data_IF_740666155629
#
_entry.id   IF_740666155629
#
_cell.length_a   1.000
_cell.length_b   1.000
_cell.length_c   1.000
_cell.angle_alpha   90.00
_cell.angle_beta   90.00
_cell.angle_gamma   90.00
#
_symmetry.space_group_name_H-M   'P 1'
#
loop_
_entity.id
_entity.type
_entity.pdbx_description
1 polymer ?
#
# COMPACT_ATOMS: atom_id res chain seq x y z
N UNK A 1 20.58 -18.94 -25.09
CA UNK A 1 20.14 -17.52 -24.94
C UNK A 1 19.65 -17.10 -23.30
N UNK A 2 20.20 -16.70 -22.57
CA UNK A 2 19.92 -16.37 -21.47
C UNK A 2 19.25 -15.17 -20.92
N UNK A 3 17.72 -15.66 -20.54
CA UNK A 3 16.64 -14.79 -19.95
C UNK A 3 17.64 -13.22 -19.12
N UNK A 4 17.01 -11.88 -19.64
CA UNK A 4 17.25 -11.00 -18.60
C UNK A 4 17.31 -10.68 -17.22
N UNK A 5 18.21 -10.37 -16.56
CA UNK A 5 18.12 -10.63 -15.32
C UNK A 5 17.00 -10.12 -14.30
N UNK A 6 15.95 -9.22 -14.80
CA UNK A 6 14.34 -8.86 -14.53
C UNK A 6 14.17 -10.28 -14.62
N UNK A 7 14.27 -11.37 -15.30
CA UNK A 7 13.26 -12.66 -15.69
C UNK A 7 14.12 -13.71 -14.79
N UNK A 8 15.54 -13.37 -14.48
CA UNK A 8 15.69 -14.75 -13.66
C UNK A 8 15.58 -14.31 -12.65
N UNK A 9 13.88 -14.19 -11.94
CA UNK A 9 13.86 -13.98 -10.22
C UNK A 9 13.27 -15.32 -9.96
N UNK A 10 13.79 -15.86 -9.22
CA UNK A 10 13.71 -16.89 -7.87
C UNK A 10 11.92 -17.08 -8.36
N UNK A 11 11.40 -18.23 -7.66
CA UNK A 11 10.25 -18.00 -6.96
C UNK A 11 9.76 -17.15 -5.96
N UNK A 12 8.77 -16.49 -6.17
CA UNK A 12 8.23 -15.56 -5.51
C UNK A 12 7.77 -15.70 -4.01
N UNK A 13 7.17 -17.42 -4.29
CA UNK A 13 6.95 -17.75 -3.01
C UNK A 13 8.55 -18.36 -2.10
N UNK A 14 9.38 -18.61 -2.84
CA UNK A 14 10.89 -19.08 -2.06
C UNK A 14 10.46 -19.07 -0.40
N UNK A 15 10.77 -20.19 -0.02
CA UNK A 15 11.00 -20.29 1.49
C UNK A 15 9.62 -19.56 2.88
N UNK A 16 8.34 -19.54 1.58
CA UNK A 16 7.10 -19.72 2.30
C UNK A 16 6.52 -20.55 3.45
N UNK A 17 6.96 -22.04 3.42
CA UNK A 17 7.23 -23.14 3.73
C UNK A 17 7.83 -23.08 5.29
N UNK A 18 9.18 -22.24 5.64
CA UNK A 18 9.98 -22.09 6.77
C UNK A 18 9.17 -20.60 7.61
N UNK A 19 7.97 -19.95 7.31
CA UNK A 19 7.30 -19.13 8.18
C UNK A 19 6.01 -19.67 8.82
N UNK A 20 6.14 -19.97 10.72
CA UNK A 20 5.18 -21.01 10.97
C UNK A 20 3.77 -19.88 11.29
N UNK A 21 3.42 -19.99 10.05
CA UNK A 21 1.90 -19.62 10.40
C UNK A 21 0.81 -19.85 10.61
N UNK A 22 1.18 -20.65 11.73
CA UNK A 22 0.35 -21.42 12.34
C UNK A 22 -0.02 -20.63 14.08
N UNK A 23 1.74 -19.94 14.34
CA UNK A 23 2.39 -19.66 15.61
C UNK A 23 2.32 -18.03 15.41
N UNK A 24 1.60 -17.23 13.91
CA UNK A 24 1.82 -15.90 13.79
C UNK A 24 0.10 -15.55 14.37
N UNK A 25 0.24 -14.12 15.09
CA UNK A 25 -1.05 -13.52 14.96
C UNK A 25 -1.80 -12.69 13.81
N UNK A 26 -2.69 -12.95 13.47
CA UNK A 26 -3.59 -11.83 12.12
C UNK A 26 -4.38 -10.64 13.24
N UNK A 27 -4.42 -11.11 14.60
CA UNK A 27 -5.51 -10.41 15.37
C UNK A 27 -6.46 -10.86 15.60
N UNK A 28 -7.18 -11.69 14.56
CA UNK A 28 -8.44 -12.53 14.90
C UNK A 28 -8.63 -14.37 15.53
N UNK A 29 -7.21 -14.48 15.67
CA UNK A 29 -6.60 -15.95 15.91
C UNK A 29 -5.02 -16.11 14.98
N UNK A 30 -4.89 -17.27 14.62
CA UNK A 30 -3.66 -17.65 14.15
C UNK A 30 -3.72 -17.23 12.51
N UNK A 31 -2.74 -17.04 11.90
CA UNK A 31 -2.59 -16.31 10.71
C UNK A 31 -2.72 -17.77 9.80
N UNK A 32 -2.98 -19.31 10.41
CA UNK A 32 -3.15 -20.19 9.33
C UNK A 32 -3.96 -20.36 8.22
N UNK A 33 -3.37 -20.65 6.99
CA UNK A 33 -3.84 -20.36 5.61
C UNK A 33 -3.38 -19.15 5.02
N UNK A 34 -2.85 -18.39 5.52
CA UNK A 34 -1.91 -17.17 4.67
C UNK A 34 -1.31 -17.65 3.83
N UNK A 35 -0.39 -18.96 3.97
CA UNK A 35 0.16 -19.03 2.87
C UNK A 35 -0.54 -20.04 2.03
N UNK A 36 -1.47 -20.42 2.04
CA UNK A 36 -2.04 -21.09 1.12
C UNK A 36 -2.65 -20.12 -0.23
N UNK A 37 -3.24 -19.05 0.56
CA UNK A 37 -3.62 -17.87 -0.21
C UNK A 37 -2.57 -16.96 -0.43
N UNK A 38 -1.62 -17.21 -0.22
CA UNK A 38 -0.22 -16.96 -1.41
C UNK A 38 0.14 -17.46 -2.21
N UNK A 39 -0.01 -18.60 -2.05
CA UNK A 39 0.18 -19.46 -3.39
C UNK A 39 -0.92 -19.41 -4.32
N UNK A 40 -2.53 -19.42 -3.77
CA UNK A 40 -3.43 -18.94 -4.83
C UNK A 40 -3.66 -17.79 -5.56
N UNK A 41 -2.69 -16.98 -5.24
CA UNK A 41 -2.99 -15.49 -5.68
C UNK A 41 -2.00 -15.74 -7.14
N UNK A 42 -0.96 -17.01 -7.36
CA UNK A 42 -0.37 -17.44 -8.51
C UNK A 42 -1.07 -18.18 -9.37
N UNK A 43 -2.94 -19.04 -9.14
CA UNK A 43 -3.43 -19.24 -9.58
C UNK A 43 -3.30 -19.06 -11.29
N UNK A 44 -3.91 -19.90 -12.40
CA UNK A 44 -3.97 -19.51 -13.64
C UNK A 44 -5.46 -19.20 -13.66
N UNK A 45 -5.95 -20.02 -12.90
CA UNK A 45 -8.02 -19.37 -13.05
C UNK A 45 -7.84 -17.82 -12.14
N UNK A 46 -8.72 -16.95 -12.60
CA UNK A 46 -9.22 -15.66 -12.07
C UNK A 46 -9.70 -15.72 -11.01
N UNK A 47 -11.05 -16.44 -11.48
CA UNK A 47 -11.98 -16.35 -9.59
C UNK A 47 -10.74 -17.02 -8.71
N UNK A 48 -10.13 -18.18 -8.80
CA UNK A 48 -9.04 -18.11 -7.54
C UNK A 48 -8.42 -17.54 -7.60
N UNK A 49 -7.90 -16.95 -8.16
CA UNK A 49 -7.06 -15.61 -7.52
C UNK A 49 -7.60 -14.11 -7.07
N UNK A 50 -8.73 -14.16 -7.39
CA UNK A 50 -9.61 -12.72 -7.01
C UNK A 50 -9.82 -13.47 -5.35
N UNK A 51 -10.31 -15.04 -5.20
CA UNK A 51 -10.82 -15.05 -4.17
C UNK A 51 -9.78 -15.39 -3.35
N UNK A 52 -8.78 -15.67 -3.49
CA UNK A 52 -7.21 -15.77 -2.51
C UNK A 52 -6.67 -14.06 -2.13
N UNK A 53 -7.07 -12.98 -3.24
CA UNK A 53 -7.22 -11.80 -2.75
C UNK A 53 -7.50 -11.70 -1.49
N UNK A 54 -9.07 -11.36 -1.98
CA UNK A 54 -9.68 -10.95 -1.03
C UNK A 54 -9.26 -11.76 0.39
N UNK A 55 -9.25 -12.78 0.76
CA UNK A 55 -8.79 -13.47 1.16
C UNK A 55 -7.31 -12.86 2.63
N UNK A 56 -6.86 -12.56 0.96
CA UNK A 56 -5.27 -11.85 2.23
C UNK A 56 -6.04 -10.47 2.15
N UNK A 57 -6.52 -9.61 1.86
CA UNK A 57 -6.93 -8.12 2.07
C UNK A 57 -7.10 -8.59 4.09
N UNK A 58 -8.43 -9.35 3.72
CA UNK A 58 -9.16 -9.94 5.34
C UNK A 58 -8.21 -10.85 6.29
N UNK A 59 -7.26 -11.14 6.22
CA UNK A 59 -6.18 -11.44 6.77
C UNK A 59 -5.42 -10.29 7.34
N UNK A 60 -4.54 -9.52 6.49
CA UNK A 60 -3.55 -8.93 6.40
C UNK A 60 -3.90 -7.87 7.03
N UNK A 61 -4.86 -7.25 6.21
CA UNK A 61 -5.34 -5.91 6.79
C UNK A 61 -7.02 -6.05 7.44
N UNK A 62 -7.68 -6.54 7.79
CA UNK A 62 -8.90 -6.68 8.65
C UNK A 62 -8.97 -5.00 9.54
N UNK A 63 -9.96 -4.49 8.93
CA UNK A 63 -10.52 -3.22 9.14
C UNK A 63 -9.25 -2.49 9.57
N UNK A 64 -8.19 -2.37 8.24
CA UNK A 64 -7.15 -1.67 8.35
C UNK A 64 -6.09 -1.75 9.60
N UNK A 65 -6.21 -2.85 9.87
CA UNK A 65 -5.42 -2.88 11.30
C UNK A 65 -4.58 -3.95 10.95
N UNK A 66 -2.97 -3.35 11.21
CA UNK A 66 -1.99 -4.87 10.89
C UNK A 66 -1.80 -5.83 11.85
N UNK A 67 -0.83 -6.41 12.09
CA UNK A 67 -0.59 -7.74 12.69
C UNK A 67 0.94 -7.99 12.17
N UNK A 68 1.06 -9.22 13.27
CA UNK A 68 2.25 -10.25 13.24
C UNK A 68 2.51 -10.41 11.27
N UNK A 69 1.72 -11.08 11.51
CA UNK A 69 0.89 -12.11 9.68
C UNK A 69 1.24 -10.78 9.12
N UNK A 70 0.57 -9.45 8.79
CA UNK A 70 1.16 -8.37 7.81
C UNK A 70 2.29 -8.48 7.88
N UNK A 71 3.03 -7.75 8.56
CA UNK A 71 4.93 -7.91 8.51
C UNK A 71 5.39 -8.94 7.57
N UNK A 72 5.45 -10.20 8.09
CA UNK A 72 5.80 -11.11 7.71
C UNK A 72 5.47 -11.83 6.14
N UNK A 73 3.87 -11.47 6.15
CA UNK A 73 3.45 -11.28 4.36
C UNK A 73 4.47 -10.53 3.44
N UNK A 74 5.00 -9.45 3.78
CA UNK A 74 5.50 -8.24 3.14
C UNK A 74 6.47 -8.85 1.82
N UNK A 75 7.64 -9.38 2.51
CA UNK A 75 8.53 -10.08 1.47
C UNK A 75 7.67 -10.76 0.61
N UNK A 76 6.75 -11.69 0.51
CA UNK A 76 6.12 -12.39 -0.65
C UNK A 76 5.67 -11.68 -1.24
N UNK A 77 4.91 -11.03 -0.73
CA UNK A 77 3.31 -9.60 -1.44
C UNK A 77 4.54 -8.76 -2.37
N UNK A 78 5.84 -8.53 -2.08
CA UNK A 78 6.93 -8.01 -2.72
C UNK A 78 7.31 -8.53 -4.11
N UNK A 79 7.55 -9.68 -3.47
CA UNK A 79 7.96 -10.79 -4.68
C UNK A 79 7.15 -10.90 -5.57
N UNK A 80 5.70 -10.86 -5.64
CA UNK A 80 4.68 -11.42 -5.88
C UNK A 80 4.56 -10.24 -6.87
N UNK A 81 4.52 -8.64 -6.35
CA UNK A 81 4.32 -7.40 -6.79
C UNK A 81 5.11 -7.09 -7.86
N UNK A 82 6.44 -7.93 -7.96
CA UNK A 82 7.50 -7.54 -8.94
C UNK A 82 8.15 -8.74 -9.78
N UNK A 83 7.26 -9.65 -10.29
CA UNK A 83 7.28 -10.86 -10.26
C UNK A 83 6.52 -11.49 -11.88
N UNK A 84 7.22 -11.09 -13.22
CA UNK A 84 6.39 -10.81 -14.28
C UNK A 84 5.48 -11.97 -14.55
N UNK A 85 5.84 -13.23 -14.03
CA UNK A 85 4.88 -14.11 -14.39
C UNK A 85 3.46 -14.50 -13.50
N UNK A 86 3.45 -13.10 -12.41
CA UNK A 86 2.01 -13.13 -11.80
C UNK A 86 1.33 -12.01 -12.88
N UNK A 87 -0.49 -12.74 -12.88
CA UNK A 87 -0.97 -12.33 -13.61
C UNK A 87 -1.04 -10.65 -13.10
N UNK A 88 -1.45 -9.83 -14.13
CA UNK A 88 -1.31 -8.43 -14.15
C UNK A 88 -2.61 -7.86 -13.09
N UNK A 89 -3.59 -8.61 -13.43
CA UNK A 89 -4.97 -8.36 -12.23
C UNK A 89 -4.42 -8.42 -10.43
N UNK A 90 -3.69 -9.47 -10.52
CA UNK A 90 -3.06 -9.95 -9.29
C UNK A 90 -2.18 -9.35 -8.54
N UNK A 91 -1.13 -8.70 -9.75
CA UNK A 91 0.00 -8.43 -9.33
C UNK A 91 -0.41 -6.72 -8.82
N UNK A 92 -0.99 -6.15 -9.67
CA UNK A 92 -1.63 -5.04 -8.94
C UNK A 92 -2.30 -4.94 -7.88
N UNK A 93 -2.96 -5.84 -7.46
CA UNK A 93 -3.61 -5.73 -6.19
C UNK A 93 -2.81 -6.35 -5.03
N UNK A 94 -1.89 -6.94 -5.58
CA UNK A 94 -0.93 -6.85 -4.01
C UNK A 94 -0.33 -6.04 -3.75
N UNK A 95 0.44 -5.28 -4.73
CA UNK A 95 1.23 -3.67 -4.69
C UNK A 95 0.12 -2.71 -3.87
N UNK A 96 -1.06 -3.06 -4.12
CA UNK A 96 -1.93 -1.56 -3.59
C UNK A 96 -2.17 -2.09 -2.13
N UNK A 97 -2.07 -3.63 -1.64
CA UNK A 97 -2.03 -3.96 -0.38
C UNK A 97 -1.09 -3.53 -0.24
N UNK A 98 0.43 -3.84 -0.65
CA UNK A 98 2.11 -2.88 0.21
C UNK A 98 1.64 -1.86 0.61
N UNK A 99 1.12 -0.84 -0.10
CA UNK A 99 0.47 0.47 -0.07
C UNK A 99 -0.49 0.95 0.86
N UNK A 100 -1.56 0.03 1.63
CA UNK A 100 -2.57 0.28 2.52
C UNK A 100 -2.22 -0.42 3.51
N UNK A 101 -1.29 -1.43 3.49
CA UNK A 101 -0.79 -2.21 4.89
C UNK A 101 0.60 -1.04 5.58
N UNK A 102 1.10 -0.29 4.38
CA UNK A 102 2.15 1.05 4.78
C UNK A 102 1.57 2.09 5.47
N UNK A 103 0.54 2.28 5.18
CA UNK A 103 -0.27 3.26 5.85
C UNK A 103 -1.26 3.15 6.86
N UNK A 104 -1.25 2.13 7.20
CA UNK A 104 -2.03 1.54 8.21
C UNK A 104 -1.73 2.45 9.22
N UNK A 105 -2.98 2.48 9.77
CA UNK A 105 -3.37 3.72 11.17
C UNK A 105 -3.48 2.50 12.34
N UNK A 106 -3.72 1.63 12.43
CA UNK A 106 -3.98 0.53 13.37
C UNK A 106 -3.39 -0.59 13.22
N UNK A 107 -3.25 -1.10 14.63
CA UNK A 107 -2.23 -2.28 14.77
C UNK A 107 -2.66 -2.84 15.77
N UNK A 108 -2.67 -4.77 15.94
CA UNK A 108 -2.82 -5.22 17.07
C UNK A 108 -1.63 -5.33 17.95
N UNK A 109 -2.20 -5.67 19.23
CA UNK A 109 -1.04 -5.85 20.26
C UNK A 109 -1.01 -7.46 20.90
N UNK A 110 -0.09 -7.69 21.50
CA UNK A 110 -0.41 -9.52 21.49
C UNK A 110 -1.67 -10.13 22.35
N UNK A 111 -2.04 -9.00 23.42
CA UNK A 111 -3.56 -9.43 23.58
C UNK A 111 -4.46 -9.73 22.69
N UNK A 112 -4.23 -9.32 21.50
CA UNK A 112 -5.29 -8.90 20.50
C UNK A 112 -6.37 -7.85 20.17
N UNK A 113 -6.29 -7.09 21.23
CA UNK A 113 -6.44 -5.55 21.19
C UNK A 113 -5.95 -4.65 20.10
N UNK A 114 -6.52 -3.69 19.48
CA UNK A 114 -6.31 -2.92 19.03
C UNK A 114 -5.72 -1.45 18.98
N UNK A 115 -4.23 -1.31 18.98
CA UNK A 115 -3.65 0.25 18.91
C UNK A 115 -3.84 1.09 17.92
N UNK A 116 -3.79 2.41 17.97
CA UNK A 116 -4.07 3.53 16.83
C UNK A 116 -3.09 4.68 16.86
N UNK A 117 -2.38 4.47 15.75
CA UNK A 117 -1.80 5.80 15.46
C UNK A 117 -2.35 7.66 16.27
N UNK A 118 -1.31 8.40 16.87
CA UNK A 118 -2.34 9.03 18.26
C UNK A 118 -1.18 10.20 17.80
N UNK A 119 -1.14 11.62 17.58
CA UNK A 119 -0.61 12.67 17.73
C UNK A 119 -1.15 13.74 19.09
N UNK A 120 0.52 14.18 19.36
CA UNK A 120 0.41 15.29 20.05
C UNK A 120 0.13 16.84 19.31
N UNK A 121 -0.41 17.57 19.95
CA UNK A 121 -0.58 19.07 19.26
C UNK A 121 0.74 19.38 18.70
N UNK A 122 1.89 19.05 18.44
CA UNK A 122 3.12 19.25 17.34
C UNK A 122 3.13 18.20 16.47
N UNK A 123 2.49 17.72 16.15
CA UNK A 123 2.19 16.24 14.89
C UNK A 123 3.06 15.46 15.72
N UNK A 124 3.71 15.00 16.85
CA UNK A 124 4.98 14.06 17.37
C UNK A 124 3.60 13.02 17.50
N UNK A 125 4.10 11.53 16.86
CA UNK A 125 3.42 10.66 17.61
C UNK A 125 3.86 10.05 18.44
N UNK A 126 2.31 9.75 19.29
CA UNK A 126 2.08 9.39 20.75
C UNK A 126 2.76 7.59 20.78
N UNK A 127 3.71 7.02 21.80
CA UNK A 127 3.71 5.77 21.80
C UNK A 127 2.99 5.32 22.00
N UNK A 128 2.68 4.09 21.21
CA UNK A 128 1.61 2.72 21.01
C UNK A 128 2.09 1.76 22.23
N UNK A 129 1.42 0.94 22.12
CA UNK A 129 1.48 -0.24 23.11
C UNK A 129 2.05 -1.64 22.38
N UNK A 130 3.24 -2.09 22.73
CA UNK A 130 3.79 -3.43 21.89
C UNK A 130 2.80 -4.64 21.59
N UNK A 131 3.37 -5.32 20.63
CA UNK A 131 4.32 -5.24 19.68
C UNK A 131 3.63 -3.96 18.67
N UNK A 132 4.95 -2.73 18.25
CA UNK A 132 4.36 -1.65 17.18
C UNK A 132 4.78 -2.55 15.99
N UNK A 133 3.27 -3.46 15.52
CA UNK A 133 3.14 -4.17 14.27
C UNK A 133 2.54 -2.74 13.13
N UNK A 134 2.52 -1.98 13.55
CA UNK A 134 2.44 -0.67 12.39
C UNK A 134 3.47 -0.11 11.99
N UNK A 135 4.50 0.41 12.57
CA UNK A 135 5.79 0.37 12.56
C UNK A 135 6.73 -0.76 11.76
N UNK A 136 6.61 -2.14 11.93
CA UNK A 136 7.13 -3.27 11.81
C UNK A 136 6.88 -3.25 10.66
N UNK A 137 5.92 -3.24 10.07
CA UNK A 137 5.25 -3.69 8.32
C UNK A 137 5.09 -2.80 7.63
N UNK A 138 5.15 -1.51 8.42
CA UNK A 138 5.97 0.30 7.62
C UNK A 138 7.19 0.05 7.00
N UNK A 139 8.25 -0.49 7.80
CA UNK A 139 9.66 -0.44 7.73
C UNK A 139 9.83 -2.16 6.76
N UNK A 140 8.95 -2.87 6.89
CA UNK A 140 9.24 -4.55 5.98
C UNK A 140 8.67 -3.27 4.55
N UNK A 141 7.64 -2.86 4.46
CA UNK A 141 7.23 -2.63 2.98
C UNK A 141 8.54 -1.69 2.35
N UNK A 142 9.00 -0.43 2.94
CA UNK A 142 9.78 0.36 2.94
C UNK A 142 10.92 -0.13 2.14
N UNK A 143 11.57 -1.10 2.98
CA UNK A 143 12.46 -2.19 2.14
C UNK A 143 12.14 -2.84 1.16
N UNK A 144 10.91 -3.67 1.04
CA UNK A 144 10.91 -4.08 0.02
C UNK A 144 10.48 -3.25 -1.07
N UNK A 145 9.84 -2.50 -1.29
CA UNK A 145 9.56 -1.70 -2.18
C UNK A 145 10.30 -1.49 -3.51
N UNK A 146 11.36 -0.96 -3.47
CA UNK A 146 12.61 -0.61 -4.33
C UNK A 146 12.10 -2.12 -5.69
N UNK A 147 11.94 -2.72 -5.02
CA UNK A 147 12.32 -4.29 -6.05
C UNK A 147 10.49 -4.15 -7.08
N UNK A 148 9.65 -3.66 -6.28
CA UNK A 148 8.89 -3.62 -7.36
C UNK A 148 8.46 -2.55 -7.87
N UNK A 149 9.51 -1.46 -7.59
CA UNK A 149 9.70 -0.04 -8.05
C UNK A 149 10.64 -0.37 -9.91
N UNK A 150 11.84 -0.79 -9.37
CA UNK A 150 12.27 -1.56 -10.64
C UNK A 150 11.86 -2.67 -11.57
N UNK A 151 11.04 -3.15 -10.82
CA UNK A 151 9.99 -4.17 -11.89
C UNK A 151 9.30 -3.26 -12.78
N UNK A 152 8.50 -2.26 -12.51
CA UNK A 152 7.22 -1.43 -12.98
C UNK A 152 8.25 -0.25 -13.35
N UNK A 153 9.31 -0.20 -13.44
CA UNK A 153 10.46 1.45 -13.70
C UNK A 153 9.80 1.96 -14.64
N UNK A 154 9.05 1.94 -15.83
CA UNK A 154 8.18 2.34 -16.67
C UNK A 154 6.81 2.44 -17.08
N UNK A 155 6.00 1.85 -16.06
CA UNK A 155 4.90 1.80 -16.10
C UNK A 155 4.16 2.95 -15.62
N UNK A 156 3.31 3.42 -16.61
CA UNK A 156 1.61 4.15 -15.87
C UNK A 156 0.79 3.56 -15.36
N UNK A 157 1.00 3.23 -14.22
CA UNK A 157 0.04 2.44 -13.43
C UNK A 157 0.05 3.00 -12.10
N UNK A 158 -1.44 2.74 -11.59
CA UNK A 158 -1.93 3.30 -10.38
C UNK A 158 -1.47 2.87 -8.86
N UNK A 159 -0.88 1.43 -9.35
CA UNK A 159 -0.55 0.48 -7.76
C UNK A 159 0.72 1.16 -7.91
N UNK A 160 1.89 1.66 -8.73
CA UNK A 160 2.90 2.30 -8.58
C UNK A 160 2.47 3.45 -7.65
N UNK A 161 2.06 4.46 -8.28
CA UNK A 161 1.83 5.65 -7.50
C UNK A 161 1.13 5.46 -6.42
N UNK A 162 0.41 4.49 -5.97
CA UNK A 162 -0.35 4.51 -4.68
C UNK A 162 1.38 3.39 -3.68
N UNK A 163 2.15 2.75 -4.13
CA UNK A 163 3.22 2.62 -3.65
C UNK A 163 4.15 3.97 -3.25
N UNK A 164 4.30 4.92 -4.67
CA UNK A 164 4.91 5.82 -4.17
C UNK A 164 4.72 6.93 -3.03
N UNK A 165 3.02 6.88 -3.24
CA UNK A 165 2.58 7.89 -2.13
C UNK A 165 2.56 7.30 -0.50
N UNK A 166 2.79 5.79 -0.89
CA UNK A 166 3.10 5.38 0.57
C UNK A 166 4.10 4.93 1.46
N UNK A 167 5.26 4.83 0.76
CA UNK A 167 6.82 4.93 0.69
C UNK A 167 7.57 5.93 -0.05
N UNK A 168 7.43 7.09 0.37
CA UNK A 168 7.94 8.11 -0.82
C UNK A 168 9.89 7.87 -0.46
N UNK A 169 10.17 7.74 0.54
CA UNK A 169 11.17 8.06 1.10
C UNK A 169 12.45 6.49 0.40
N UNK A 170 11.97 5.75 -0.45
CA UNK A 170 12.43 4.95 -1.19
C UNK A 170 12.36 4.90 -2.55
N UNK A 171 11.70 5.57 -3.73
CA UNK A 171 11.21 5.88 -4.25
C UNK A 171 12.13 6.08 -5.04
N UNK A 172 13.07 5.02 -6.13
CA UNK A 172 14.19 5.41 -7.11
C UNK A 172 13.71 6.32 -7.90
N UNK A 173 14.44 7.30 -8.48
CA UNK A 173 14.74 8.08 -9.20
C UNK A 173 13.82 8.48 -10.98
N UNK A 174 13.87 6.91 -10.79
CA UNK A 174 13.25 6.33 -12.66
C UNK A 174 12.16 6.67 -12.30
N UNK A 175 11.43 5.99 -11.29
CA UNK A 175 9.90 5.96 -11.07
C UNK A 175 9.37 7.37 -10.38
N UNK A 176 10.13 8.11 -9.95
CA UNK A 176 9.66 9.76 -9.94
C UNK A 176 9.70 10.50 -10.86
N UNK A 177 10.25 10.02 -12.01
CA UNK A 177 10.32 10.77 -13.09
C UNK A 177 9.16 10.19 -14.10
N UNK A 178 8.57 9.15 -14.07
CA UNK A 178 7.75 8.87 -14.22
C UNK A 178 6.22 9.35 -13.46
N UNK A 179 6.31 9.15 -12.53
CA UNK A 179 5.30 9.83 -11.20
C UNK A 179 5.10 11.73 -11.92
N UNK A 180 6.22 12.23 -11.91
CA UNK A 180 6.07 13.67 -12.21
C UNK A 180 5.42 13.43 -13.93
N UNK A 181 5.48 12.80 -14.79
CA UNK A 181 5.39 12.74 -16.10
C UNK A 181 3.52 12.36 -16.40
N UNK A 182 3.26 12.04 -15.45
CA UNK A 182 1.87 11.53 -15.08
C UNK A 182 1.17 12.63 -14.48
N UNK A 183 1.53 13.49 -13.75
CA UNK A 183 1.33 14.24 -12.87
C UNK A 183 1.08 15.59 -13.88
N UNK A 184 2.28 15.83 -14.53
CA UNK A 184 2.24 17.53 -15.36
C UNK A 184 1.62 16.96 -17.14
N UNK A 185 1.03 16.03 -17.52
CA UNK A 185 0.68 16.19 -18.30
C UNK A 185 0.90 15.17 -19.37
N UNK A 186 2.53 14.43 -19.25
CA UNK A 186 3.09 14.19 -20.41
C UNK A 186 2.70 13.07 -20.83
N UNK A 187 2.02 12.28 -19.94
CA UNK A 187 0.88 11.23 -20.05
C UNK A 187 -0.46 10.98 -20.96
N UNK A 188 -0.66 10.77 -21.52
CA UNK A 188 -2.10 10.72 -22.71
C UNK A 188 -3.17 10.12 -22.52
N UNK A 189 -2.78 9.13 -21.42
CA UNK A 189 -3.87 7.85 -20.93
C UNK A 189 -4.26 8.01 -19.60
N UNK A 190 -3.34 8.37 -18.31
CA UNK A 190 -4.26 8.98 -17.64
C UNK A 190 -5.27 9.33 -17.08
N UNK A 191 -6.08 8.83 -16.08
CA UNK A 191 -7.42 9.36 -15.46
C UNK A 191 -6.72 10.47 -14.99
N UNK A 192 -7.99 11.66 -14.72
CA UNK A 192 -7.95 12.51 -14.13
C UNK A 192 -7.44 12.41 -12.22
N UNK A 193 -8.04 11.35 -12.07
CA UNK A 193 -7.71 10.91 -10.49
C UNK A 193 -6.71 10.32 -10.26
N UNK A 194 -5.54 9.75 -11.96
CA UNK A 194 -4.35 8.97 -11.75
C UNK A 194 -3.29 10.48 -11.49
N UNK A 195 -3.80 11.67 -12.19
CA UNK A 195 -2.99 12.88 -12.43
C UNK A 195 -2.41 13.02 -11.29
N UNK A 196 -4.34 13.45 -10.40
CA UNK A 196 -3.93 13.53 -8.84
C UNK A 196 -3.05 13.36 -7.96
N UNK A 197 -3.42 11.67 -8.35
CA UNK A 197 -2.52 11.05 -7.20
C UNK A 197 -0.79 10.73 -7.78
N UNK A 198 -1.00 11.09 -9.00
CA UNK A 198 0.35 11.45 -9.18
C UNK A 198 1.10 12.41 -8.49
N UNK A 199 -0.02 13.32 -8.79
CA UNK A 199 0.74 15.11 -8.42
C UNK A 199 1.05 14.46 -6.58
N UNK A 200 0.14 13.86 -5.92
CA UNK A 200 0.27 13.64 -4.43
C UNK A 200 1.37 13.12 -4.17
N UNK A 201 2.04 12.14 -5.28
CA UNK A 201 3.12 11.03 -4.96
C UNK A 201 4.27 11.76 -5.38
N UNK A 202 4.48 12.83 -6.20
CA UNK A 202 5.49 13.76 -6.64
C UNK A 202 5.59 15.21 -5.34
N UNK A 203 4.27 15.35 -4.72
CA UNK A 203 5.00 16.01 -3.58
C UNK A 203 5.80 15.37 -2.45
N UNK A 204 5.69 14.23 -2.47
CA UNK A 204 5.86 13.69 -1.35
C UNK A 204 6.80 12.82 -1.40
N UNK A 205 7.34 12.45 -2.45
CA UNK A 205 8.80 12.32 -2.87
C UNK A 205 9.58 13.49 -2.88
N UNK A 206 9.69 14.47 -3.29
CA UNK A 206 10.37 15.66 -3.38
C UNK A 206 10.56 16.31 -2.12
N UNK A 207 9.40 15.99 -0.76
CA UNK A 207 9.49 16.55 0.33
C UNK A 207 9.23 17.78 0.42
N UNK A 208 8.16 18.32 -0.06
CA UNK A 208 7.34 19.07 0.15
C UNK A 208 6.46 19.54 1.33
N UNK A 209 6.64 20.89 1.75
CA UNK A 209 5.40 20.82 2.86
C UNK A 209 4.36 20.75 2.23
N UNK A 210 3.72 19.45 3.35
CA UNK A 210 2.17 19.45 3.10
C UNK A 210 1.29 19.86 4.08
N UNK A 211 1.17 21.36 3.79
CA UNK A 211 0.52 22.51 4.81
C UNK A 211 -0.99 22.35 4.18
N UNK A 212 -2.05 22.78 4.76
CA UNK A 212 -3.11 22.81 4.56
C UNK A 212 -3.71 22.84 3.34
N UNK A 213 -3.15 24.15 2.51
CA UNK A 213 -3.75 24.58 0.96
C UNK A 213 -2.70 23.35 0.49
N UNK A 214 -2.01 22.54 0.79
CA UNK A 214 -1.62 21.37 -0.12
C UNK A 214 -2.69 20.57 -0.31
N UNK A 215 -3.40 20.25 1.11
CA UNK A 215 -4.28 19.33 1.73
C UNK A 215 -5.61 19.67 0.62
N UNK A 216 -6.08 20.95 0.85
CA UNK A 216 -7.02 21.61 0.50
C UNK A 216 -7.27 21.38 -1.14
N UNK A 217 -6.17 21.30 -1.87
CA UNK A 217 -6.08 21.70 -3.14
C UNK A 217 -6.08 20.22 -3.61
N UNK A 218 -5.63 18.95 -2.72
CA UNK A 218 -5.73 17.80 -3.48
C UNK A 218 -7.16 17.21 -3.48
N UNK A 219 -7.72 17.74 -2.23
CA UNK A 219 -9.19 17.22 -2.02
C UNK A 219 -10.62 18.20 -2.45
N UNK A 220 -10.16 19.37 -3.20
CA UNK A 220 -10.91 20.06 -3.72
C UNK A 220 -12.32 19.65 -4.77
N UNK A 221 -11.68 19.03 -6.01
CA UNK A 221 -12.01 18.35 -6.66
C UNK A 221 -12.79 16.38 -6.85
N UNK A 222 -12.48 16.11 -5.42
CA UNK A 222 -13.34 15.16 -4.97
C UNK A 222 -14.30 15.09 -3.54
N UNK A 223 -15.39 15.49 -4.30
CA UNK A 223 -16.29 15.57 -2.99
C UNK A 223 -16.49 15.01 -1.69
N UNK A 224 -15.91 13.55 -1.65
CA UNK A 224 -15.80 12.75 -0.91
C UNK A 224 -14.48 13.23 -0.14
N UNK A 225 -13.16 13.15 -0.04
CA UNK A 225 -12.39 13.61 0.22
C UNK A 225 -12.24 14.82 0.89
N UNK A 226 -12.74 15.84 0.11
CA UNK A 226 -12.98 16.90 0.70
C UNK A 226 -13.95 16.67 2.34
N UNK A 227 -15.05 16.34 1.96
CA UNK A 227 -15.61 15.72 3.19
C UNK A 227 -15.15 15.02 4.52
N UNK A 228 -14.21 14.03 3.87
CA UNK A 228 -13.45 13.32 5.37
C UNK A 228 -12.47 14.31 5.78
N UNK A 229 -12.13 15.42 4.59
CA UNK A 229 -10.97 16.13 5.40
C UNK A 229 -11.59 17.17 6.31
N UNK A 230 -12.55 17.75 5.94
CA UNK A 230 -13.51 19.27 6.74
C UNK A 230 -14.15 18.00 7.77
N UNK A 231 -14.86 17.17 7.75
CA UNK A 231 -15.91 16.54 8.94
C UNK A 231 -14.60 15.91 9.75
N UNK A 232 -13.33 15.78 10.07
CA UNK A 232 -12.54 15.19 11.12
C UNK A 232 -12.30 14.49 10.81
N UNK A 233 -12.32 13.38 9.66
CA UNK A 233 -12.25 12.13 9.05
C UNK A 233 -10.59 11.74 9.47
N UNK A 234 -9.69 12.78 9.30
CA UNK A 234 -8.65 12.37 9.68
C UNK A 234 -8.44 12.24 11.29
N UNK A 235 -7.19 11.67 12.00
CA UNK A 235 -6.97 11.98 13.13
C UNK A 235 -6.31 13.21 13.70
N UNK A 236 -6.86 14.36 15.11
CA UNK A 236 -6.12 15.27 15.04
C UNK A 236 -4.51 15.14 15.71
N UNK A 237 -4.56 16.39 14.97
CA UNK A 237 -2.82 16.87 14.32
C UNK A 237 -2.07 15.72 13.65
N UNK A 238 -2.77 14.60 13.22
CA UNK A 238 -2.45 14.13 12.12
C UNK A 238 -0.93 15.13 11.18
N UNK A 239 0.16 14.08 11.21
CA UNK A 239 0.63 15.07 10.11
C UNK A 239 0.52 15.27 8.49
N UNK A 240 0.40 16.63 8.42
CA UNK A 240 0.00 16.65 6.80
C UNK A 240 0.49 15.58 5.82
N UNK A 241 1.71 15.42 5.75
CA UNK A 241 2.35 14.37 5.11
C UNK A 241 1.32 12.97 4.69
N UNK A 242 1.11 12.46 5.96
CA UNK A 242 -0.20 11.16 6.12
C UNK A 242 -1.17 11.62 5.50
N UNK A 243 -1.62 12.52 6.06
CA UNK A 243 -3.04 12.83 5.43
C UNK A 243 -2.56 12.94 3.91
N UNK A 244 -2.13 13.55 3.68
CA UNK A 244 -1.80 13.12 1.93
C UNK A 244 -1.36 12.17 1.25
N UNK A 245 -0.59 11.11 1.75
CA UNK A 245 -0.48 10.15 1.33
C UNK A 245 -1.45 9.29 1.36
N UNK A 246 -2.74 9.17 2.58
CA UNK A 246 -4.11 8.50 2.29
C UNK A 246 -5.06 8.90 1.29
N UNK A 247 -5.14 10.10 1.03
CA UNK A 247 -5.65 11.14 -0.08
C UNK A 247 -5.21 10.26 -1.07
N UNK A 248 -3.32 10.38 -1.54
CA UNK A 248 -3.30 10.10 -3.01
C UNK A 248 -3.31 8.45 -3.22
N UNK A 249 -3.43 7.83 -2.19
CA UNK A 249 -3.50 6.68 -2.22
C UNK A 249 -4.80 5.88 -2.86
N UNK A 250 -6.12 6.83 -2.10
CA UNK A 250 -7.62 6.57 -2.49
C UNK A 250 -7.36 6.82 -3.89
N UNK A 251 -6.65 8.14 -4.46
CA UNK A 251 -7.30 8.36 -5.76
C UNK A 251 -6.49 7.58 -6.76
N UNK A 252 -5.36 6.83 -6.21
CA UNK A 252 -4.85 5.84 -7.43
C UNK A 252 -5.29 4.72 -6.89
N UNK A 253 -6.04 4.09 -6.16
CA UNK A 253 -7.37 3.29 -6.20
C UNK A 253 -8.52 3.47 -7.06
N UNK A 254 -9.17 4.53 -6.73
CA UNK A 254 -10.23 5.09 -7.56
C UNK A 254 -10.07 5.18 -8.86
N UNK A 255 -8.70 5.43 -9.33
CA UNK A 255 -8.79 5.48 -10.70
C UNK A 255 -7.86 3.91 -11.32
N UNK A 256 -8.14 3.12 -10.74
CA UNK A 256 -7.55 1.92 -10.84
C UNK A 256 -8.75 0.87 -11.07
N UNK A 257 -9.76 1.03 -9.87
CA UNK A 257 -10.82 0.34 -9.75
C UNK A 257 -12.27 1.13 -10.06
N UNK A 258 -12.06 1.94 -9.85
CA UNK A 258 -13.38 3.14 -9.85
C UNK A 258 -13.91 3.96 -8.47
N UNK A 259 -15.27 4.22 -8.56
CA UNK A 259 -15.63 4.70 -7.21
C UNK A 259 -16.19 3.60 -6.24
N UNK A 260 -16.34 2.48 -6.57
CA UNK A 260 -17.44 1.31 -6.37
C UNK A 260 -16.58 0.10 -5.65
N UNK A 261 -15.68 0.50 -4.55
CA UNK A 261 -15.05 -0.50 -4.01
C UNK A 261 -14.83 -0.25 -2.58
N UNK A 262 -15.83 0.32 -1.81
CA UNK A 262 -15.76 0.41 0.03
C UNK A 262 -15.25 -0.16 0.78
N UNK A 263 -15.41 -1.90 0.39
CA UNK A 263 -14.94 -3.11 1.27
C UNK A 263 -13.54 -3.45 1.13
N UNK A 264 -12.75 -2.66 0.75
CA UNK A 264 -11.12 -2.38 0.96
C UNK A 264 -10.57 -1.04 1.56
N UNK A 265 -11.49 -0.05 2.02
CA UNK A 265 -10.40 1.53 2.08
C UNK A 265 -10.13 1.03 3.40
N UNK A 266 -8.78 1.86 3.61
CA UNK A 266 -8.02 2.68 5.18
C UNK A 266 -8.88 3.59 5.31
N UNK A 267 -9.59 3.30 6.82
CA UNK A 267 -10.29 4.32 7.85
C UNK A 267 -9.27 4.96 8.54
#
# INVERSE_FOLDING_TARGET
MELPPAWQRPDPLRGLEAVPWNDLSDGRGTARGVGELLRRVTDEDADVRSTALDGLVARLLPEDTVSEASAFAVPFLAELGANYKVAPDARDRVIFLLASMALAGCGFTEDGKRTWRRWNAVGRELPRLPPDWITRTRCAVAKAAPKVFESLSNAEVACVVALATAVPEVVPTQTAHVVWGIAHGTSHHASAALVDAAAVAHHLVQGLESDHWALLNTAQDHPDLLRDYEDDGFPPHQPGALTMALMGYRLAFRAAYGEESAEGQPG
#
